data_IF_277530559801
#
_entry.id   IF_277530559801
#
_cell.length_a   1.000
_cell.length_b   1.000
_cell.length_c   1.000
_cell.angle_alpha   90.00
_cell.angle_beta   90.00
_cell.angle_gamma   90.00
#
_symmetry.space_group_name_H-M   'P 1'
#
loop_
_entity.id
_entity.type
_entity.pdbx_description
1 polymer ?
#
# COMPACT_ATOMS: atom_id res chain seq x y z
N UNK A 1 -69.98 -0.21 -7.17
CA UNK A 1 -69.07 -0.88 -5.71
C UNK A 1 -69.81 -0.29 -5.01
N UNK A 2 -69.92 -0.46 -3.78
CA UNK A 2 -70.05 0.66 -2.33
C UNK A 2 -68.75 1.08 -2.49
N UNK A 3 -69.10 2.48 -1.34
CA UNK A 3 -68.05 3.09 -1.14
C UNK A 3 -67.43 2.75 0.04
N UNK A 4 -67.08 1.36 0.53
CA UNK A 4 -66.35 1.11 1.29
C UNK A 4 -65.48 -0.17 0.66
N UNK A 5 -65.78 -0.68 -0.59
CA UNK A 5 -65.01 -1.51 -1.70
C UNK A 5 -63.84 -0.51 -2.01
N UNK A 6 -64.76 0.60 -2.88
CA UNK A 6 -63.50 1.51 -3.60
C UNK A 6 -62.09 2.19 -2.39
N UNK A 7 -62.59 2.83 -0.85
CA UNK A 7 -61.84 2.62 -0.44
C UNK A 7 -60.95 1.45 0.33
N UNK A 8 -61.12 0.59 0.31
CA UNK A 8 -60.03 -0.68 0.93
C UNK A 8 -59.34 -0.88 -0.51
N UNK A 9 -59.91 -0.48 -1.56
CA UNK A 9 -58.75 -0.75 -2.46
C UNK A 9 -58.05 0.20 -2.82
N UNK A 10 -58.23 1.36 -2.05
CA UNK A 10 -57.42 2.42 -2.14
C UNK A 10 -56.44 2.34 -1.70
N UNK A 11 -56.65 2.37 -0.14
CA UNK A 11 -55.75 1.41 0.80
C UNK A 11 -54.91 0.63 1.21
N UNK A 12 -55.15 -0.38 0.30
CA UNK A 12 -54.63 -1.51 -0.25
C UNK A 12 -53.26 -1.24 -1.58
N UNK A 13 -54.12 -0.70 -2.69
CA UNK A 13 -53.01 0.45 -3.26
C UNK A 13 -51.95 1.32 -2.70
N UNK A 14 -52.43 1.91 -1.74
CA UNK A 14 -51.33 2.42 -1.27
C UNK A 14 -50.01 1.94 0.15
N UNK A 15 -51.08 0.67 0.41
CA UNK A 15 -50.12 -0.05 1.52
C UNK A 15 -49.17 -1.00 0.28
N UNK A 16 -49.30 -0.91 -1.27
CA UNK A 16 -48.46 -1.63 -2.46
C UNK A 16 -47.67 -0.61 -2.86
N UNK A 17 -47.71 0.55 -2.89
CA UNK A 17 -47.43 1.58 -3.35
C UNK A 17 -46.21 1.91 -2.07
N UNK A 18 -46.30 2.10 -0.85
CA UNK A 18 -45.43 2.64 -0.29
C UNK A 18 -43.97 2.08 -0.54
N UNK A 19 -43.66 0.34 -0.42
CA UNK A 19 -42.50 -0.13 -0.44
C UNK A 19 -41.73 0.56 -2.05
N UNK A 20 -42.55 0.76 -3.13
CA UNK A 20 -42.03 0.89 -3.99
C UNK A 20 -41.44 2.50 -4.44
N UNK A 21 -42.31 3.22 -3.67
CA UNK A 21 -41.43 4.76 -2.78
C UNK A 21 -40.20 4.69 -2.36
N UNK A 22 -40.49 4.11 -1.28
CA UNK A 22 -39.16 3.36 -0.43
C UNK A 22 -38.23 2.95 -1.35
N UNK A 23 -38.10 2.25 -2.08
CA UNK A 23 -37.56 1.77 -3.07
C UNK A 23 -37.02 2.77 -3.93
N UNK A 24 -37.74 3.72 -4.86
CA UNK A 24 -37.81 4.39 -5.21
C UNK A 24 -36.47 6.11 -4.99
N UNK A 25 -36.28 6.46 -4.04
CA UNK A 25 -35.68 7.37 -2.48
C UNK A 25 -34.14 6.50 -2.20
N UNK A 26 -34.36 5.38 -2.67
CA UNK A 26 -32.90 4.87 -1.92
C UNK A 26 -31.86 4.79 -3.61
N UNK A 27 -31.31 5.70 -3.30
CA UNK A 27 -29.80 5.46 -4.12
C UNK A 27 -29.09 4.21 -4.51
N UNK A 28 -29.88 3.22 -4.53
CA UNK A 28 -29.25 2.08 -4.46
C UNK A 28 -28.68 1.27 -5.82
N UNK A 29 -28.44 2.12 -7.18
CA UNK A 29 -27.69 1.14 -8.12
C UNK A 29 -26.49 0.44 -7.38
N UNK A 30 -27.44 -1.08 -7.52
CA UNK A 30 -26.06 -2.16 -6.90
C UNK A 30 -25.35 -2.06 -8.08
N UNK A 31 -24.58 -1.83 -8.56
CA UNK A 31 -23.59 -2.05 -9.56
C UNK A 31 -23.56 -3.86 -9.85
N UNK A 32 -24.04 -4.47 -10.16
CA UNK A 32 -24.59 -5.97 -10.18
C UNK A 32 -23.32 -6.31 -10.74
N UNK A 33 -22.34 -5.71 -12.00
CA UNK A 33 -21.12 -6.47 -12.22
C UNK A 33 -20.30 -6.24 -11.03
N UNK A 34 -20.09 -4.87 -10.34
CA UNK A 34 -18.72 -5.28 -9.22
C UNK A 34 -19.45 -6.56 -8.36
N UNK A 35 -20.48 -6.72 -8.19
CA UNK A 35 -20.74 -7.71 -7.29
C UNK A 35 -20.60 -9.15 -7.97
N UNK A 36 -20.16 -9.52 -9.14
CA UNK A 36 -20.44 -10.76 -9.54
C UNK A 36 -18.92 -10.73 -10.12
N UNK A 37 -18.25 -9.99 -9.87
CA UNK A 37 -16.31 -9.73 -10.31
C UNK A 37 -15.93 -9.98 -8.63
N UNK A 38 -16.29 -9.52 -7.57
CA UNK A 38 -16.22 -9.93 -6.35
C UNK A 38 -16.30 -11.58 -5.95
N UNK A 39 -17.70 -11.82 -6.60
CA UNK A 39 -17.66 -13.58 -6.57
C UNK A 39 -17.00 -14.22 -7.06
N UNK A 40 -16.24 -13.82 -8.33
CA UNK A 40 -15.22 -14.26 -9.03
C UNK A 40 -13.88 -14.34 -8.12
N UNK A 41 -13.80 -13.46 -7.64
CA UNK A 41 -12.19 -13.35 -6.88
C UNK A 41 -12.60 -14.08 -5.85
N UNK A 42 -13.48 -14.33 -4.86
CA UNK A 42 -13.82 -14.89 -3.90
C UNK A 42 -13.89 -16.61 -4.12
N UNK A 43 -14.48 -16.89 -5.05
CA UNK A 43 -14.62 -18.27 -5.77
C UNK A 43 -13.04 -19.28 -5.99
N UNK A 44 -12.11 -17.87 -6.75
CA UNK A 44 -10.57 -17.83 -7.32
C UNK A 44 -9.91 -18.33 -5.77
N UNK A 45 -10.08 -17.52 -4.17
CA UNK A 45 -9.30 -17.14 -3.71
C UNK A 45 -9.73 -18.48 -2.66
N UNK A 46 -10.71 -18.86 -2.80
CA UNK A 46 -11.21 -19.83 -2.18
C UNK A 46 -10.76 -21.50 -2.37
N UNK A 47 -10.69 -21.69 -4.00
CA UNK A 47 -10.54 -22.52 -4.64
C UNK A 47 -8.91 -22.68 -4.71
N UNK A 48 -8.18 -21.99 -4.23
CA UNK A 48 -6.21 -22.00 -4.26
C UNK A 48 -6.21 -21.44 -3.26
N UNK A 49 -7.07 -21.80 -2.11
CA UNK A 49 -6.83 -22.01 -0.56
C UNK A 49 -6.59 -23.48 -0.01
N UNK A 50 -7.90 -24.02 -1.05
CA UNK A 50 -7.92 -25.30 -0.95
C UNK A 50 -6.46 -26.09 -1.24
N UNK A 51 -6.22 -25.67 -2.79
CA UNK A 51 -5.55 -26.31 -3.20
C UNK A 51 -3.81 -25.94 -2.13
N UNK A 52 -4.04 -24.79 -1.40
CA UNK A 52 -2.64 -24.72 -0.92
C UNK A 52 -2.52 -25.48 0.59
N UNK A 53 -3.95 -25.84 0.93
CA UNK A 53 -4.55 -26.78 2.34
C UNK A 53 -3.68 -27.88 2.05
N UNK A 54 -3.79 -28.71 1.14
CA UNK A 54 -3.45 -30.11 0.53
C UNK A 54 -2.25 -29.93 0.65
N UNK A 55 -1.48 -28.91 -0.04
CA UNK A 55 0.14 -29.01 -0.28
C UNK A 55 1.05 -28.26 1.22
N UNK A 56 -0.13 -27.73 2.04
CA UNK A 56 0.96 -27.57 3.60
C UNK A 56 0.95 -28.66 4.47
N UNK A 57 -0.11 -29.82 4.35
CA UNK A 57 -0.04 -31.01 5.31
C UNK A 57 0.77 -32.31 4.57
N UNK A 58 1.38 -32.21 3.10
CA UNK A 58 2.11 -32.49 2.12
C UNK A 58 3.60 -32.35 2.79
N UNK A 59 4.01 -31.11 2.70
CA UNK A 59 5.49 -30.78 2.70
C UNK A 59 5.69 -29.90 4.30
N UNK A 60 6.92 -30.96 5.02
CA UNK A 60 7.20 -29.85 5.89
C UNK A 60 7.58 -28.76 5.94
N UNK A 61 8.47 -28.11 5.02
CA UNK A 61 8.99 -26.85 4.84
C UNK A 61 7.25 -25.34 4.91
N UNK A 62 6.50 -26.41 4.89
CA UNK A 62 5.07 -25.12 4.53
C UNK A 62 4.89 -24.90 6.04
N UNK A 63 4.88 -26.19 6.70
CA UNK A 63 4.29 -26.52 8.30
C UNK A 63 4.96 -25.57 9.35
N UNK A 64 6.78 -25.25 9.13
CA UNK A 64 7.36 -24.82 9.54
C UNK A 64 7.74 -23.21 9.21
N UNK A 65 7.10 -22.95 8.48
CA UNK A 65 6.59 -21.42 7.86
C UNK A 65 5.32 -20.74 8.81
N UNK A 66 4.27 -22.04 8.52
CA UNK A 66 3.28 -21.81 9.59
C UNK A 66 3.31 -21.56 10.67
N UNK A 67 4.17 -22.71 11.45
CA UNK A 67 4.68 -22.91 13.07
C UNK A 67 5.08 -21.60 13.40
N UNK A 68 6.14 -21.29 12.38
CA UNK A 68 7.21 -20.01 12.84
C UNK A 68 5.95 -18.81 13.46
N UNK A 69 4.48 -18.33 12.75
CA UNK A 69 3.81 -17.43 12.60
C UNK A 69 2.63 -17.69 13.71
N UNK A 70 2.11 -19.07 13.85
CA UNK A 70 1.65 -19.53 14.54
C UNK A 70 1.72 -20.45 16.26
N UNK A 71 2.42 -20.76 16.40
CA UNK A 71 3.07 -21.03 17.57
C UNK A 71 2.63 -22.96 17.77
N UNK A 72 2.25 -23.36 16.59
CA UNK A 72 1.55 -24.60 16.46
C UNK A 72 2.05 -25.35 16.14
N UNK A 73 2.74 -26.58 16.21
CA UNK A 73 3.44 -27.41 15.35
C UNK A 73 3.08 -28.84 15.27
N UNK A 74 1.37 -29.08 15.34
CA UNK A 74 0.16 -29.84 14.59
C UNK A 74 0.19 -30.29 13.34
N UNK A 75 -1.04 -31.09 12.72
CA UNK A 75 -1.17 -31.00 11.33
C UNK A 75 -2.46 -29.82 11.14
N UNK A 76 -2.26 -29.21 10.28
CA UNK A 76 -2.92 -27.89 9.92
C UNK A 76 -4.27 -28.87 9.36
N UNK A 77 -5.75 -28.44 10.26
CA UNK A 77 -7.06 -29.13 9.49
C UNK A 77 -7.41 -27.49 8.81
N UNK A 78 -7.44 -27.96 7.69
CA UNK A 78 -8.32 -27.61 6.44
C UNK A 78 -9.33 -26.64 7.02
N UNK A 79 -10.28 -26.71 7.80
CA UNK A 79 -11.59 -26.19 8.20
C UNK A 79 -11.49 -25.44 9.23
N UNK A 80 -10.30 -25.00 9.88
CA UNK A 80 -9.72 -23.64 9.98
C UNK A 80 -8.99 -22.54 9.52
N UNK A 81 -9.20 -23.24 7.97
CA UNK A 81 -8.53 -21.92 7.51
C UNK A 81 -9.35 -20.53 7.05
N UNK A 82 -9.13 -19.95 7.14
CA UNK A 82 -10.33 -18.56 6.35
C UNK A 82 -9.73 -17.57 5.49
N UNK A 83 -10.53 -16.80 4.93
CA UNK A 83 -9.99 -15.88 4.10
C UNK A 83 -10.93 -14.39 4.99
N UNK A 84 -10.21 -13.43 4.77
CA UNK A 84 -10.72 -12.02 4.97
C UNK A 84 -11.69 -11.53 4.09
N UNK A 85 -12.18 -10.51 4.50
CA UNK A 85 -12.55 -9.88 3.47
C UNK A 85 -11.96 -9.21 2.37
N UNK A 86 -12.15 -8.91 1.42
CA UNK A 86 -11.44 -8.19 0.00
C UNK A 86 -10.72 -7.48 0.63
N UNK A 87 -9.72 -6.65 0.32
CA UNK A 87 -9.21 -5.33 -0.01
C UNK A 87 -8.15 -5.06 -0.94
N UNK A 88 -8.75 -3.48 -1.28
CA UNK A 88 -8.15 -3.44 -2.37
C UNK A 88 -6.75 -2.83 -2.46
N UNK A 89 -5.88 -3.09 -3.72
CA UNK A 89 -4.55 -3.08 -3.24
C UNK A 89 -4.23 -2.00 -5.22
N UNK A 90 -3.58 -1.13 -4.20
CA UNK A 90 -3.20 -0.25 -5.84
C UNK A 90 -1.52 -0.62 -6.00
N UNK A 91 -1.50 -0.85 -6.85
CA UNK A 91 0.08 -1.12 -7.22
C UNK A 91 0.66 0.33 -8.04
N UNK A 92 1.27 1.03 -7.65
CA UNK A 92 1.95 2.14 -8.40
C UNK A 92 3.25 1.79 -9.33
N UNK A 93 3.20 2.87 -10.13
CA UNK A 93 4.20 3.05 -11.04
C UNK A 93 4.45 1.82 -11.74
N UNK A 94 3.27 1.63 -12.80
CA UNK A 94 3.43 0.63 -13.61
C UNK A 94 3.30 1.00 -14.83
N UNK A 95 4.44 1.14 -15.00
CA UNK A 95 4.89 2.33 -16.52
C UNK A 95 4.69 1.15 -17.47
N UNK A 96 4.37 1.60 -19.16
CA UNK A 96 4.14 0.74 -19.86
C UNK A 96 4.85 0.97 -20.69
N UNK A 97 6.54 -0.57 -20.17
CA UNK A 97 7.36 -0.56 -20.55
C UNK A 97 7.19 -1.71 -22.23
N UNK A 98 7.96 -1.54 -23.14
CA UNK A 98 7.86 -2.52 -24.63
C UNK A 98 8.94 -2.76 -24.21
N UNK A 99 9.01 -4.72 -24.35
CA UNK A 99 10.32 -5.55 -24.92
C UNK A 99 10.70 -5.53 -26.15
N UNK A 100 12.09 -4.79 -26.16
CA UNK A 100 12.76 -5.23 -27.12
C UNK A 100 13.98 -5.99 -27.41
N UNK A 101 14.16 -6.75 -28.83
CA UNK A 101 15.29 -7.77 -28.87
C UNK A 101 16.49 -7.29 -29.35
N UNK A 102 17.39 -7.57 -28.07
CA UNK A 102 18.70 -6.51 -28.48
C UNK A 102 19.56 -7.79 -29.99
N UNK A 103 20.44 -7.70 -30.61
CA UNK A 103 21.08 -8.27 -31.50
C UNK A 103 21.67 -9.46 -30.80
N UNK A 104 21.88 -9.14 -29.55
CA UNK A 104 22.59 -10.50 -28.38
C UNK A 104 21.49 -11.43 -27.71
N UNK A 105 19.88 -11.16 -28.40
CA UNK A 105 19.15 -12.26 -28.02
C UNK A 105 18.67 -11.89 -26.16
N UNK A 106 18.84 -10.59 -26.08
CA UNK A 106 18.87 -9.88 -24.73
C UNK A 106 17.41 -9.01 -25.25
N UNK A 107 16.72 -8.95 -24.07
CA UNK A 107 15.45 -8.01 -23.87
C UNK A 107 15.62 -7.00 -23.01
N UNK A 108 15.26 -5.94 -23.87
CA UNK A 108 15.53 -4.73 -23.30
C UNK A 108 14.44 -3.91 -22.78
N UNK A 109 14.12 -3.01 -21.74
CA UNK A 109 12.93 -2.36 -21.66
C UNK A 109 12.39 -0.93 -22.25
N UNK A 110 12.45 -0.72 -23.02
CA UNK A 110 11.96 0.61 -23.61
C UNK A 110 10.58 1.14 -23.28
N UNK A 111 10.63 2.44 -23.36
CA UNK A 111 9.70 3.62 -22.72
C UNK A 111 9.56 5.00 -23.78
N UNK A 112 8.35 5.04 -24.51
CA UNK A 112 8.82 6.51 -25.01
C UNK A 112 8.61 7.56 -24.63
N UNK A 113 8.93 8.71 -25.36
CA UNK A 113 9.54 9.79 -24.84
C UNK A 113 8.91 10.63 -23.89
N UNK A 114 7.17 10.47 -24.64
CA UNK A 114 6.37 10.94 -23.88
C UNK A 114 5.65 10.52 -23.34
N UNK A 115 5.84 9.47 -22.91
CA UNK A 115 5.57 8.52 -21.89
C UNK A 115 6.64 9.36 -20.37
N UNK A 116 7.99 9.15 -20.70
CA UNK A 116 9.35 9.50 -20.08
C UNK A 116 8.87 10.48 -19.42
N UNK A 117 8.80 12.02 -20.33
CA UNK A 117 8.87 12.91 -19.51
C UNK A 117 6.98 13.29 -19.06
N UNK A 118 6.01 12.57 -19.20
CA UNK A 118 4.60 12.18 -18.14
C UNK A 118 4.99 11.87 -16.50
N UNK A 119 6.26 10.30 -16.65
CA UNK A 119 6.74 10.35 -15.50
C UNK A 119 7.47 11.25 -14.38
N UNK A 120 8.19 12.03 -14.96
CA UNK A 120 8.90 12.54 -14.80
C UNK A 120 8.10 13.93 -14.25
N UNK A 121 7.39 14.43 -14.48
CA UNK A 121 6.29 15.90 -14.18
C UNK A 121 5.03 15.33 -13.46
N UNK A 122 4.81 13.78 -12.75
CA UNK A 122 4.27 13.19 -11.83
C UNK A 122 4.40 14.22 -10.60
N UNK A 123 3.74 14.36 -9.45
CA UNK A 123 3.88 15.24 -8.23
C UNK A 123 1.91 14.86 -7.85
N UNK A 124 2.18 14.72 -6.90
CA UNK A 124 1.59 14.21 -5.34
C UNK A 124 1.13 15.31 -4.27
N UNK A 125 0.42 15.64 -4.47
CA UNK A 125 -0.13 16.14 -3.03
C UNK A 125 -1.49 15.58 -2.08
N UNK A 126 -1.73 14.87 -2.31
CA UNK A 126 -2.37 13.58 -1.55
C UNK A 126 -2.26 12.42 -2.10
N UNK A 127 -2.80 11.55 -1.23
CA UNK A 127 -2.60 10.12 -0.91
C UNK A 127 -3.80 9.99 -2.84
N UNK A 128 -4.78 10.38 -2.67
CA UNK A 128 -5.78 10.11 -3.99
C UNK A 128 -5.06 10.84 -4.97
N UNK A 129 -4.28 11.61 -5.30
CA UNK A 129 -3.43 12.20 -6.53
C UNK A 129 -2.33 10.94 -6.87
N UNK A 130 -2.05 9.69 -6.31
CA UNK A 130 -0.98 9.19 -6.33
C UNK A 130 -1.71 7.88 -6.99
N UNK A 131 -3.31 7.60 -6.63
CA UNK A 131 -4.05 6.73 -6.88
C UNK A 131 -4.55 7.01 -8.15
N UNK A 132 -4.89 7.94 -8.20
CA UNK A 132 -5.53 8.20 -10.20
C UNK A 132 -5.12 8.30 -10.62
N UNK A 133 -3.51 7.72 -10.83
CA UNK A 133 -2.36 8.32 -11.95
C UNK A 133 -2.80 7.20 -12.61
N UNK A 134 -2.91 7.28 -14.46
CA UNK A 134 -2.73 6.09 -15.22
C UNK A 134 -1.73 4.88 -15.00
N UNK A 135 -0.25 5.50 -14.55
CA UNK A 135 0.51 4.15 -13.90
C UNK A 135 -0.05 3.40 -12.83
N UNK A 136 -0.98 3.48 -12.39
CA UNK A 136 -1.45 2.27 -11.27
C UNK A 136 -2.34 1.10 -11.45
N UNK A 137 -2.16 -0.07 -10.93
CA UNK A 137 -2.78 -0.76 -11.31
C UNK A 137 -3.86 -1.31 -9.88
N UNK A 138 -4.95 -1.39 -10.31
CA UNK A 138 -5.71 -2.28 -9.17
C UNK A 138 -5.82 -3.65 -9.14
N UNK A 139 -5.58 -3.91 -8.05
CA UNK A 139 -5.77 -5.37 -7.46
C UNK A 139 -6.44 -5.92 -6.56
N UNK A 140 -6.68 -6.97 -5.59
CA UNK A 140 -7.06 -7.22 -4.90
C UNK A 140 -6.62 -8.69 -3.81
N UNK A 141 -6.73 -8.08 -2.53
CA UNK A 141 -5.95 -8.74 -1.34
C UNK A 141 -6.84 -9.73 -1.09
N UNK A 142 -6.38 -10.87 -0.48
CA UNK A 142 -7.38 -11.83 1.08
C UNK A 142 -6.11 -11.95 2.06
N UNK A 143 -6.37 -12.21 3.34
CA UNK A 143 -5.59 -12.30 4.61
C UNK A 143 -5.98 -13.83 4.84
N UNK A 144 -5.11 -14.70 4.82
CA UNK A 144 -5.38 -16.28 5.47
C UNK A 144 -5.22 -16.07 6.53
N UNK A 145 -6.09 -16.79 7.39
CA UNK A 145 -6.13 -17.06 8.66
C UNK A 145 -6.03 -18.23 9.06
N UNK A 146 -5.35 -18.58 9.86
CA UNK A 146 -5.67 -20.32 10.72
C UNK A 146 -5.40 -20.25 11.93
N UNK A 147 -7.14 -20.61 12.79
CA UNK A 147 -7.77 -20.44 13.37
C UNK A 147 -7.70 -18.92 14.84
N UNK A 148 -7.86 -18.41 13.63
CA UNK A 148 -8.15 -16.63 13.73
C UNK A 148 -6.80 -16.16 13.96
N UNK A 149 -5.65 -16.46 13.59
CA UNK A 149 -4.67 -15.74 13.37
C UNK A 149 -4.03 -15.89 11.96
N UNK A 150 -3.76 -14.21 11.28
CA UNK A 150 -3.23 -14.11 10.25
C UNK A 150 -1.90 -14.76 10.19
N UNK A 151 -2.07 -16.30 8.63
CA UNK A 151 -0.87 -16.41 8.52
C UNK A 151 -0.59 -16.60 7.45
N UNK A 152 -0.59 -15.42 6.49
CA UNK A 152 -0.21 -15.41 4.83
C UNK A 152 -1.43 -14.39 4.12
N UNK A 153 -0.71 -14.02 3.01
CA UNK A 153 -2.00 -13.18 1.77
C UNK A 153 -1.83 -13.88 0.59
N UNK A 154 -2.70 -13.54 -0.17
CA UNK A 154 -2.80 -13.84 -1.47
C UNK A 154 -2.95 -12.74 -2.45
N UNK A 155 -2.21 -12.26 -3.57
CA UNK A 155 -2.80 -11.35 -3.89
C UNK A 155 -3.54 -11.87 -5.64
N UNK A 156 -4.58 -11.03 -5.78
CA UNK A 156 -5.71 -11.58 -6.93
C UNK A 156 -5.57 -10.42 -7.87
N UNK A 157 -5.24 -11.22 -9.34
CA UNK A 157 -5.29 -10.18 -10.43
C UNK A 157 -5.77 -10.36 -11.90
N UNK A 158 -6.30 -9.59 -12.09
CA UNK A 158 -7.10 -9.95 -13.16
C UNK A 158 -6.37 -10.18 -14.72
N UNK A 159 -6.27 -11.76 -15.02
CA UNK A 159 -5.26 -11.66 -16.26
C UNK A 159 -5.88 -11.76 -17.75
N UNK A 160 -5.48 -10.91 -18.92
CA UNK A 160 -5.92 -10.63 -19.57
C UNK A 160 -5.77 -11.38 -20.52
N UNK A 161 -5.13 -12.64 -20.92
CA UNK A 161 -4.39 -13.71 -21.58
C UNK A 161 -5.95 -14.52 -20.99
N UNK A 162 -6.30 -15.13 -19.77
CA UNK A 162 -7.41 -16.12 -19.62
C UNK A 162 -8.49 -15.39 -19.30
N UNK A 163 -8.63 -14.03 -19.26
CA UNK A 163 -9.87 -13.50 -19.45
C UNK A 163 -10.72 -13.31 -18.12
N UNK A 164 -9.57 -13.36 -16.82
CA UNK A 164 -10.27 -14.43 -16.01
C UNK A 164 -9.33 -13.95 -14.49
N UNK A 165 -10.20 -13.93 -13.14
CA UNK A 165 -9.09 -13.69 -11.86
C UNK A 165 -8.22 -14.47 -11.79
N UNK A 166 -6.73 -14.45 -11.66
CA UNK A 166 -5.89 -15.56 -11.22
C UNK A 166 -5.35 -14.83 -9.76
N UNK A 167 -4.70 -15.95 -8.91
CA UNK A 167 -4.02 -15.52 -7.66
C UNK A 167 -2.23 -15.88 -8.46
N UNK A 168 -2.08 -14.03 -8.24
CA UNK A 168 -0.90 -13.71 -8.85
C UNK A 168 0.37 -13.46 -7.78
N UNK A 169 -0.02 -13.74 -6.63
CA UNK A 169 1.28 -14.05 -5.59
C UNK A 169 0.23 -14.51 -4.55
N UNK A 170 0.94 -15.39 -3.71
CA UNK A 170 0.83 -15.90 -2.37
C UNK A 170 1.73 -16.23 -1.62
N UNK A 171 1.58 -15.60 -0.35
CA UNK A 171 2.43 -15.79 0.60
C UNK A 171 2.15 -16.88 2.06
N UNK A 172 2.63 -17.69 2.01
CA UNK A 172 2.23 -18.53 3.88
C UNK A 172 3.61 -18.33 4.83
N UNK A 173 3.02 -18.16 5.88
CA UNK A 173 4.18 -17.93 7.20
C UNK A 173 4.45 -16.43 7.04
N UNK A 174 3.63 -15.67 6.91
CA UNK A 174 3.53 -14.09 7.02
C UNK A 174 2.61 -13.33 7.03
N UNK A 175 2.56 -13.23 8.81
CA UNK A 175 1.57 -12.65 9.45
C UNK A 175 1.52 -11.12 9.27
N UNK A 176 2.95 -10.68 8.43
CA UNK A 176 3.11 -9.20 8.97
C UNK A 176 1.78 -7.85 8.08
N UNK A 177 1.33 -8.29 7.13
CA UNK A 177 0.37 -7.56 6.23
C UNK A 177 -0.72 -7.98 7.21
N UNK A 178 -1.36 -9.07 7.24
CA UNK A 178 -2.69 -9.10 8.40
C UNK A 178 -2.40 -8.24 9.70
N UNK A 179 -1.31 -8.67 10.47
CA UNK A 179 -1.39 -7.63 11.80
C UNK A 179 -1.19 -6.20 11.31
N UNK A 180 -0.20 -5.69 10.09
CA UNK A 180 -0.69 -3.78 9.76
C UNK A 180 -1.94 -3.98 9.74
N UNK A 181 -2.81 -4.39 8.94
CA UNK A 181 -4.06 -4.38 8.92
C UNK A 181 -4.84 -4.16 10.23
N UNK A 182 -4.79 -5.22 10.98
CA UNK A 182 -5.20 -5.03 12.53
C UNK A 182 -4.75 -3.71 13.08
N UNK A 183 -3.56 -3.29 13.15
CA UNK A 183 -3.33 -2.29 13.93
C UNK A 183 -3.41 -0.37 13.38
N UNK A 184 -4.13 -0.79 11.70
CA UNK A 184 -4.16 0.24 10.78
C UNK A 184 -5.98 0.98 11.42
N UNK A 185 -6.77 -0.87 11.59
CA UNK A 185 -8.48 -0.64 12.04
C UNK A 185 -8.06 -0.43 13.37
N UNK A 186 -7.44 -0.57 14.24
CA UNK A 186 -7.08 -0.07 15.54
C UNK A 186 -6.90 1.40 16.05
N UNK A 187 -6.29 1.73 14.91
CA UNK A 187 -5.78 3.10 15.07
C UNK A 187 -6.59 4.10 14.72
N UNK A 188 -7.29 3.97 13.67
CA UNK A 188 -8.73 4.52 13.33
C UNK A 188 -9.82 4.65 13.98
N UNK A 189 -10.25 3.76 14.80
CA UNK A 189 -10.75 3.38 15.17
C UNK A 189 -10.56 3.97 16.97
N UNK A 190 -9.68 4.07 17.53
CA UNK A 190 -9.33 4.66 18.78
C UNK A 190 -9.52 6.18 18.11
N UNK A 191 -9.29 7.02 17.00
CA UNK A 191 -9.49 8.25 16.55
C UNK A 191 -10.91 8.49 16.22
N UNK A 192 -12.39 7.50 16.49
CA UNK A 192 -13.65 7.67 15.93
C UNK A 192 -13.81 7.62 14.07
N UNK A 193 -12.72 7.24 13.60
CA UNK A 193 -13.01 6.83 11.96
C UNK A 193 -13.02 5.49 11.51
N UNK A 194 -13.85 5.12 10.82
CA UNK A 194 -14.27 4.30 10.29
C UNK A 194 -13.30 3.64 9.60
N UNK A 195 -12.58 2.32 9.62
CA UNK A 195 -11.84 1.27 9.61
C UNK A 195 -11.47 0.76 8.24
N UNK A 196 -11.89 1.65 7.51
CA UNK A 196 -11.83 1.41 5.72
C UNK A 196 -10.25 1.45 5.51
N UNK A 197 -9.43 0.45 5.05
CA UNK A 197 -8.24 0.44 4.60
C UNK A 197 -7.82 -0.06 3.51
N UNK A 198 -6.84 0.56 2.10
CA UNK A 198 -6.48 0.12 1.17
C UNK A 198 -5.09 -0.62 1.45
N UNK A 199 -4.30 -0.98 0.54
CA UNK A 199 -3.26 -1.86 0.36
C UNK A 199 -2.65 -0.71 -0.56
N UNK A 200 -1.16 -0.71 -0.31
CA UNK A 200 -0.44 0.36 -1.53
C UNK A 200 0.80 -0.40 -1.81
N UNK A 201 1.28 -1.34 -3.06
CA UNK A 201 2.31 -1.76 -3.67
C UNK A 201 3.24 -0.35 -3.99
N UNK A 202 4.01 -0.24 -3.44
CA UNK A 202 5.17 0.94 -4.52
C UNK A 202 6.31 0.74 -5.22
N UNK A 203 6.22 -0.97 -5.90
CA UNK A 203 7.47 -1.52 -6.49
C UNK A 203 8.42 -1.52 -5.58
N UNK A 204 8.04 -1.95 -4.45
CA UNK A 204 8.90 -2.63 -2.98
C UNK A 204 8.83 -4.15 -2.85
N UNK A 205 9.48 -4.03 -1.93
CA UNK A 205 9.50 -5.80 -1.39
C UNK A 205 8.49 -5.43 0.21
N UNK A 206 8.05 -4.63 0.05
CA UNK A 206 6.93 -4.01 1.31
C UNK A 206 5.49 -3.70 0.80
N UNK A 207 4.19 -4.07 1.33
CA UNK A 207 3.24 -3.55 1.05
C UNK A 207 3.09 -2.53 2.46
N UNK A 208 2.32 -1.28 1.49
CA UNK A 208 1.31 -0.35 2.65
C UNK A 208 0.16 -0.23 2.73
N UNK A 209 -0.15 -0.66 4.21
CA UNK A 209 -2.03 -0.62 4.69
C UNK A 209 -1.90 0.88 4.33
N UNK A 210 -2.74 1.64 4.13
CA UNK A 210 -2.84 3.15 3.89
C UNK A 210 -4.84 3.50 4.15
N UNK A 211 -4.62 4.29 5.21
CA UNK A 211 -6.29 4.95 5.24
C UNK A 211 -6.72 5.86 4.61
N UNK A 212 -7.81 6.26 4.59
CA UNK A 212 -8.18 6.95 3.85
C UNK A 212 -7.96 8.76 3.94
N UNK A 213 -7.54 9.14 4.90
CA UNK A 213 -6.71 10.30 5.48
C UNK A 213 -5.43 10.41 5.18
N UNK A 214 -4.98 9.35 4.28
CA UNK A 214 -3.54 8.98 4.07
C UNK A 214 -2.56 8.82 4.88
N UNK A 215 -2.65 7.92 6.46
CA UNK A 215 -1.53 7.43 7.02
C UNK A 215 -0.97 6.21 6.68
N UNK A 216 -0.21 5.98 6.44
CA UNK A 216 0.82 4.61 6.03
C UNK A 216 1.62 4.06 7.23
N UNK A 217 0.85 2.77 6.83
CA UNK A 217 1.81 1.57 7.72
C UNK A 217 2.09 0.32 7.11
N UNK A 218 3.88 0.39 6.98
CA UNK A 218 4.61 -0.33 6.43
C UNK A 218 3.99 -1.83 6.88
N UNK A 219 3.94 -3.27 5.96
CA UNK A 219 3.83 -4.18 6.36
C UNK A 219 5.01 -5.01 6.52
N UNK A 220 6.48 -4.67 5.93
CA UNK A 220 7.50 -4.51 6.09
C UNK A 220 8.56 -4.11 6.23
N UNK A 221 9.57 -3.99 7.04
CA UNK A 221 10.81 -3.00 7.16
C UNK A 221 12.11 -3.75 6.57
N UNK A 222 11.76 -5.07 6.10
CA UNK A 222 12.88 -6.02 6.00
C UNK A 222 14.31 -5.58 5.11
N UNK A 223 14.12 -4.14 4.51
CA UNK A 223 14.86 -4.28 3.54
C UNK A 223 15.56 -2.70 4.37
N UNK A 224 15.55 -2.64 5.48
CA UNK A 224 16.10 -1.31 6.76
C UNK A 224 17.28 -1.93 7.23
N UNK A 225 18.32 -1.65 7.58
CA UNK A 225 19.37 -1.77 8.61
C UNK A 225 18.23 -1.73 9.59
N UNK A 226 17.61 -1.06 10.13
CA UNK A 226 17.02 -1.07 10.93
C UNK A 226 14.71 -1.52 11.35
N UNK A 227 14.88 -2.70 10.98
CA UNK A 227 13.53 -2.86 10.41
C UNK A 227 12.55 -2.65 12.02
N UNK A 228 12.79 -2.87 12.98
CA UNK A 228 12.20 -3.05 14.25
C UNK A 228 11.80 -1.56 14.81
N UNK A 229 12.46 -0.34 14.02
CA UNK A 229 12.24 0.98 14.10
C UNK A 229 11.08 1.18 13.43
N UNK A 230 11.02 0.69 12.35
CA UNK A 230 9.48 0.94 11.08
C UNK A 230 8.58 0.56 11.36
N UNK A 231 8.41 -0.80 11.83
CA UNK A 231 7.33 -1.66 11.62
C UNK A 231 6.18 -1.04 12.41
N UNK A 232 6.40 -0.09 13.51
CA UNK A 232 5.25 0.40 14.58
C UNK A 232 5.32 1.67 14.44
N UNK A 233 5.29 2.34 13.19
CA UNK A 233 5.00 3.96 12.71
C UNK A 233 4.61 4.14 12.06
N UNK A 234 3.07 4.62 11.76
CA UNK A 234 2.32 5.54 11.26
C UNK A 234 2.79 6.36 10.92
N UNK A 235 2.72 6.59 8.91
CA UNK A 235 3.53 7.88 8.86
C UNK A 235 2.07 8.44 8.01
N UNK A 236 2.08 10.28 8.18
CA UNK A 236 0.77 10.49 7.69
C UNK A 236 1.34 10.96 5.94
N UNK A 237 0.66 10.94 4.92
CA UNK A 237 1.34 11.44 3.62
C UNK A 237 2.52 12.54 3.30
N UNK A 238 2.27 13.39 3.88
CA UNK A 238 3.09 14.67 4.10
C UNK A 238 4.64 14.11 4.67
N UNK A 239 4.94 13.14 4.84
CA UNK A 239 5.95 13.06 5.52
C UNK A 239 6.92 11.76 4.89
N UNK A 240 6.29 10.91 3.49
CA UNK A 240 6.40 10.51 2.81
C UNK A 240 6.08 10.88 1.03
N UNK A 241 5.32 11.89 1.39
CA UNK A 241 5.24 12.98 -0.14
C UNK A 241 6.30 12.98 -0.78
N UNK A 242 7.38 13.42 -0.15
CA UNK A 242 8.99 13.64 -0.97
C UNK A 242 9.35 12.49 -1.56
N UNK A 243 9.06 11.30 -0.99
CA UNK A 243 9.95 10.20 -1.21
C UNK A 243 9.00 9.56 -2.84
N UNK A 244 7.73 9.36 -1.85
CA UNK A 244 6.81 9.31 -3.56
C UNK A 244 6.71 9.99 -4.21
N UNK A 245 7.19 11.22 -4.48
CA UNK A 245 7.41 11.95 -5.07
C UNK A 245 8.70 11.57 -6.35
N UNK A 246 9.49 11.20 -6.17
CA UNK A 246 10.75 10.68 -6.56
C UNK A 246 10.85 9.72 -6.69
N UNK A 247 10.27 8.66 -6.03
CA UNK A 247 10.20 7.12 -7.16
C UNK A 247 9.88 7.14 -7.78
N UNK A 248 8.99 7.94 -8.87
CA UNK A 248 9.19 7.56 -10.70
C UNK A 248 10.34 7.97 -11.16
N UNK A 249 11.40 9.12 -10.87
CA UNK A 249 12.61 8.80 -11.65
C UNK A 249 13.77 8.19 -11.07
N UNK A 250 13.30 7.48 -10.03
CA UNK A 250 14.40 6.75 -9.27
C UNK A 250 14.33 5.63 -10.16
N UNK A 251 12.81 5.01 -10.50
CA UNK A 251 12.54 3.94 -11.81
C UNK A 251 12.90 4.00 -12.99
N UNK A 252 12.71 5.28 -13.07
CA UNK A 252 13.25 5.17 -14.76
C UNK A 252 14.67 5.82 -14.78
N UNK A 253 15.24 6.17 -13.69
CA UNK A 253 16.88 5.68 -13.89
C UNK A 253 17.28 4.36 -13.89
N UNK A 254 16.76 3.55 -12.55
CA UNK A 254 17.31 2.42 -12.83
C UNK A 254 16.72 1.84 -13.77
N UNK A 255 15.89 1.57 -14.56
CA UNK A 255 15.52 0.70 -15.57
C UNK A 255 16.76 1.12 -17.12
N UNK A 256 16.97 2.77 -16.92
CA UNK A 256 17.80 3.50 -18.23
C UNK A 256 19.04 2.20 -17.68
N UNK A 257 19.63 2.52 -16.61
CA UNK A 257 20.98 1.68 -16.03
C UNK A 257 20.97 0.63 -16.19
N UNK A 258 20.18 -0.28 -15.73
CA UNK A 258 19.86 -1.61 -16.24
C UNK A 258 19.76 -2.04 -17.60
N UNK A 259 18.87 -1.67 -18.55
CA UNK A 259 19.28 -1.76 -20.14
C UNK A 259 20.86 -1.13 -20.43
N UNK A 260 21.65 -0.40 -19.72
CA UNK A 260 22.67 -0.01 -20.01
C UNK A 260 23.91 -1.11 -19.86
N UNK A 261 23.43 -2.00 -18.68
CA UNK A 261 24.14 -2.70 -18.30
C UNK A 261 24.05 -4.30 -18.81
N UNK A 262 23.20 -4.39 -19.35
CA UNK A 262 22.42 -5.10 -20.25
C UNK A 262 23.04 -5.23 -21.40
N UNK A 263 23.29 -4.07 -22.23
CA UNK A 263 24.01 -3.68 -23.50
C UNK A 263 25.59 -4.32 -23.36
N UNK A 264 25.81 -3.25 -22.23
CA UNK A 264 27.73 -3.64 -22.21
C UNK A 264 28.13 -3.96 -21.12
N UNK A 265 27.88 -4.28 -20.30
CA UNK A 265 28.40 -4.93 -18.93
C UNK A 265 27.34 -6.36 -18.32
N UNK A 266 26.94 -7.03 -18.65
CA UNK A 266 25.86 -7.75 -18.59
C UNK A 266 26.09 -8.63 -16.74
N UNK A 267 27.34 -8.76 -16.59
CA UNK A 267 28.24 -9.54 -15.73
C UNK A 267 27.93 -8.67 -14.39
N UNK A 268 27.97 -7.36 -14.39
CA UNK A 268 27.71 -6.31 -13.29
C UNK A 268 26.14 -5.92 -13.19
N UNK A 269 25.33 -6.96 -13.25
CA UNK A 269 24.24 -6.66 -12.95
C UNK A 269 23.97 -7.50 -11.51
N UNK A 270 23.23 -6.19 -10.45
CA UNK A 270 23.29 -6.93 -9.30
C UNK A 270 22.22 -7.64 -9.14
N UNK A 271 22.72 -9.06 -8.57
CA UNK A 271 22.11 -10.26 -8.22
C UNK A 271 20.76 -9.99 -7.16
N UNK A 272 19.83 -9.68 -7.11
CA UNK A 272 18.58 -9.68 -6.19
C UNK A 272 18.59 -8.73 -5.27
N UNK A 273 17.50 -7.94 -4.43
CA UNK A 273 17.89 -6.82 -4.18
C UNK A 273 16.73 -5.97 -4.23
N UNK A 274 16.17 -4.63 -3.83
CA UNK A 274 15.35 -3.86 -3.91
C UNK A 274 16.16 -3.04 -4.34
N UNK A 275 16.20 -2.44 -5.87
CA UNK A 275 17.09 -1.08 -6.27
C UNK A 275 16.53 0.08 -5.62
N UNK A 276 15.18 -0.04 -4.65
CA UNK A 276 15.08 1.41 -4.24
C UNK A 276 14.88 1.19 -2.25
N UNK A 277 15.58 1.96 -1.56
CA UNK A 277 15.27 2.09 -0.48
C UNK A 277 13.27 2.24 0.19
N UNK A 278 12.85 1.86 1.11
CA UNK A 278 11.58 1.88 1.52
C UNK A 278 11.16 3.07 1.75
N UNK A 279 9.95 3.82 0.67
CA UNK A 279 9.74 4.76 1.34
C UNK A 279 9.61 5.89 2.42
N UNK A 280 9.72 5.10 3.69
CA UNK A 280 9.66 5.30 5.24
C UNK A 280 10.90 5.49 5.09
N UNK A 281 11.87 5.06 4.84
CA UNK A 281 13.20 5.25 5.19
C UNK A 281 13.91 6.33 4.39
N UNK A 282 13.83 6.91 3.35
CA UNK A 282 13.84 8.08 2.49
C UNK A 282 13.11 8.91 3.40
N UNK A 283 11.63 9.44 3.96
CA UNK A 283 11.25 10.19 4.59
C UNK A 283 11.83 10.21 6.20
N UNK A 284 12.48 9.32 6.87
CA UNK A 284 12.95 9.44 8.03
C UNK A 284 14.17 10.52 7.65
N UNK A 285 14.67 10.07 7.01
CA UNK A 285 16.67 10.45 6.40
C UNK A 285 16.05 11.89 6.29
N UNK A 286 14.91 12.48 5.66
CA UNK A 286 14.59 14.03 5.52
C UNK A 286 14.52 14.67 6.71
N UNK A 287 13.58 14.24 7.53
CA UNK A 287 13.59 14.76 9.29
C UNK A 287 14.71 14.77 10.31
N UNK A 288 15.24 13.60 9.94
CA UNK A 288 16.81 14.22 10.20
C UNK A 288 17.57 14.88 9.87
N UNK A 289 17.77 15.23 8.47
CA UNK A 289 18.56 16.50 8.23
C UNK A 289 17.68 17.58 8.82
N UNK A 290 16.67 18.16 8.24
CA UNK A 290 15.99 19.13 8.89
C UNK A 290 16.02 19.61 10.32
N UNK A 291 15.86 17.71 11.14
CA UNK A 291 15.98 18.44 12.18
C UNK A 291 17.95 18.73 12.76
N UNK A 292 18.85 18.22 12.02
CA UNK A 292 20.18 18.31 11.76
C UNK A 292 19.75 20.31 12.30
N UNK A 293 19.53 20.42 10.79
CA UNK A 293 19.40 21.87 10.31
C UNK A 293 19.06 23.05 11.60
N UNK A 294 17.71 22.76 11.78
CA UNK A 294 17.26 23.49 13.25
C UNK A 294 17.70 23.39 14.02
N UNK A 295 18.68 22.60 14.52
CA UNK A 295 19.92 22.62 15.86
C UNK A 295 20.90 23.45 15.17
N UNK A 296 21.35 23.22 13.89
CA UNK A 296 22.52 23.94 13.70
C UNK A 296 22.24 25.93 13.73
N UNK A 297 20.44 26.25 13.49
CA UNK A 297 19.96 27.24 13.32
C UNK A 297 19.91 27.89 14.63
N UNK A 298 19.36 27.09 15.75
CA UNK A 298 19.76 27.45 17.08
C UNK A 298 21.00 27.79 17.55
N UNK A 299 21.37 26.42 17.47
CA UNK A 299 23.01 26.86 18.03
C UNK A 299 24.24 28.23 17.80
N UNK A 300 23.67 28.85 16.18
CA UNK A 300 24.23 30.05 15.72
C UNK A 300 23.20 31.07 16.16
N UNK A 301 22.20 31.35 16.06
CA UNK A 301 21.11 32.27 17.09
C UNK A 301 21.80 32.51 18.34
N UNK A 302 21.42 31.20 19.19
CA UNK A 302 22.44 31.11 20.50
C UNK A 302 23.98 31.85 20.32
N UNK A 303 24.55 31.22 19.46
CA UNK A 303 25.94 31.85 19.49
C UNK A 303 25.85 33.74 18.92
N UNK A 304 24.90 33.95 17.79
CA UNK A 304 25.03 35.34 17.87
C UNK A 304 24.40 36.52 18.99
N UNK A 305 23.54 36.05 19.68
CA UNK A 305 22.83 36.50 20.77
C UNK A 305 24.11 36.84 22.10
N UNK A 306 24.61 35.41 22.61
CA UNK A 306 26.06 35.53 23.22
C UNK A 306 27.37 36.56 22.87
N UNK A 307 27.32 36.80 21.50
CA UNK A 307 28.48 37.58 21.04
C UNK A 307 27.88 39.18 21.06
N UNK A 308 26.67 39.51 21.10
CA UNK A 308 25.69 40.42 21.27
C UNK A 308 25.91 41.28 22.58
N UNK A 309 25.44 40.33 23.32
CA UNK A 309 25.58 40.14 24.78
C UNK A 309 26.78 40.92 25.05
N UNK A 310 27.90 40.15 25.19
CA UNK A 310 29.04 40.34 25.17
C UNK A 310 30.11 41.66 24.59
N UNK A 311 30.07 41.64 23.67
CA UNK A 311 29.48 43.30 23.04
C UNK A 311 28.92 44.60 23.76
N UNK A 312 27.69 44.30 23.62
CA UNK A 312 26.59 45.50 24.42
C UNK A 312 27.29 45.63 25.96
N UNK A 313 27.84 44.29 26.52
CA UNK A 313 28.26 45.07 28.12
C UNK A 313 29.31 45.37 27.82
N UNK A 314 30.40 44.92 27.03
CA UNK A 314 31.85 45.39 26.46
C UNK A 314 32.13 47.37 26.46
N UNK A 315 30.24 47.39 25.75
CA UNK A 315 30.19 48.85 24.78
C UNK A 315 29.95 49.66 26.10
N UNK A 316 28.97 49.03 26.87
CA UNK A 316 28.33 49.88 28.35
C UNK A 316 29.78 50.10 28.87
N UNK A 317 30.60 48.99 29.35
CA UNK A 317 31.78 49.59 30.44
C UNK A 317 32.78 50.48 29.47
N UNK A 318 32.57 50.83 28.39
CA UNK A 318 33.18 51.81 27.73
C UNK A 318 32.71 52.87 28.25
N UNK A 319 31.60 53.28 27.72
CA UNK A 319 30.45 54.25 28.06
C UNK A 319 31.33 54.75 29.36
N UNK A 320 30.98 53.68 30.47
CA UNK A 320 30.78 53.78 31.96
C UNK A 320 31.79 54.74 32.70
N UNK A 321 33.30 54.97 32.03
CA UNK A 321 34.38 54.82 32.28
C UNK A 321 34.66 56.20 31.72
N UNK A 322 34.04 57.04 30.97
CA UNK A 322 33.93 58.32 30.63
C UNK A 322 32.95 59.67 31.71
#
# INVERSE_FOLDING_TARGET
MSKVNFFLILVVIFLFALPLLAFANTDSTINHEEEIFKLKRQLTAEHYLKILTELINKKEAFKEQLSSVTGFKGPYEPEKFKLSDEYVVYRLFVFPFKPESTSNSRTIYQLESSIKERIKSLKFETLDDALKTEFVQKKWARIIFYDGKAVGYMLIDWDKNYNNYIISESTMGYNRLGEAIKYMKEFLKSKGQTPNVKIVDALERSLYVVSEDGNWWCTDAADSSNPEMYRKQIWNFKDIKDALNNRPKEFLNYVEELNKMLRESPEKIPLGGSPFKPLYETAAKGEKIKNILTVILLLTITAIFIAGVNLSHKYKRRVSKF
#
